data_IF_761324662577
#
_entry.id   IF_761324662577
#
_cell.length_a   1.000
_cell.length_b   1.000
_cell.length_c   1.000
_cell.angle_alpha   90.00
_cell.angle_beta   90.00
_cell.angle_gamma   90.00
#
_symmetry.space_group_name_H-M   'P 1'
#
loop_
_entity.id
_entity.type
_entity.pdbx_description
1 polymer ?
#
# COMPACT_ATOMS: atom_id res chain seq x y z
N UNK A 1 10.13 12.15 -3.17
CA UNK A 1 9.99 11.99 -4.19
C UNK A 1 11.01 11.41 -5.31
N UNK A 2 10.98 9.86 -5.93
CA UNK A 2 12.19 10.66 -7.07
C UNK A 2 13.94 10.13 -6.76
N UNK A 3 13.80 9.47 -5.26
CA UNK A 3 15.22 9.39 -4.71
C UNK A 3 15.61 7.65 -5.39
N UNK A 4 15.13 7.09 -5.68
CA UNK A 4 15.53 5.70 -5.97
C UNK A 4 15.49 5.47 -7.84
N UNK A 5 16.70 6.15 -8.01
CA UNK A 5 16.92 6.45 -9.70
C UNK A 5 17.27 4.71 -10.09
N UNK A 6 17.21 4.47 -11.41
CA UNK A 6 18.30 3.17 -11.87
C UNK A 6 19.71 3.32 -11.42
N UNK A 7 20.32 3.84 -11.35
CA UNK A 7 21.73 4.14 -11.33
C UNK A 7 22.06 3.67 -9.51
N UNK A 8 20.73 4.22 -8.86
CA UNK A 8 20.94 3.62 -7.14
C UNK A 8 20.64 2.69 -7.30
N UNK A 9 19.55 2.15 -7.94
CA UNK A 9 18.93 0.87 -7.47
C UNK A 9 20.16 -0.78 -8.49
N UNK A 10 20.22 0.10 -9.00
CA UNK A 10 22.03 -0.95 -9.62
C UNK A 10 23.09 -1.32 -8.26
N UNK A 11 22.90 -0.05 -7.27
CA UNK A 11 24.19 0.07 -6.25
C UNK A 11 23.46 -0.38 -5.36
N UNK A 12 22.52 -0.81 -4.76
CA UNK A 12 21.47 -0.62 -3.25
C UNK A 12 22.04 -2.29 -3.41
N UNK A 13 22.39 -2.67 -2.16
CA UNK A 13 22.82 -4.22 -1.64
C UNK A 13 21.87 -4.57 -0.59
N UNK A 14 20.46 -4.03 -0.20
CA UNK A 14 19.68 -4.42 0.83
C UNK A 14 18.26 -5.78 -0.58
N UNK A 15 17.96 -6.80 0.67
CA UNK A 15 17.16 -7.30 0.27
C UNK A 15 15.93 -6.78 0.13
N UNK A 16 15.07 -5.72 0.92
CA UNK A 16 14.38 -5.33 0.99
C UNK A 16 14.26 -3.68 1.18
N UNK A 17 13.05 -3.28 0.50
CA UNK A 17 12.68 -1.76 -0.10
C UNK A 17 11.38 -1.35 0.65
N UNK A 18 11.20 -0.67 1.87
CA UNK A 18 10.17 -0.11 2.27
C UNK A 18 10.22 1.56 2.16
N UNK A 19 9.23 1.84 1.36
CA UNK A 19 8.87 2.90 0.50
C UNK A 19 7.88 4.01 1.85
N UNK A 20 8.59 4.27 2.30
CA UNK A 20 8.06 5.14 3.79
C UNK A 20 7.55 6.63 3.06
N UNK A 21 8.38 7.27 1.46
CA UNK A 21 7.93 8.43 1.17
C UNK A 21 7.09 8.45 -0.44
N UNK A 22 6.28 9.16 -0.41
CA UNK A 22 5.45 8.78 -2.32
C UNK A 22 6.20 9.03 -3.39
N UNK A 23 5.91 8.04 -4.00
CA UNK A 23 6.85 7.94 -5.15
C UNK A 23 8.37 8.27 -5.33
N UNK A 24 8.82 7.36 -4.12
CA UNK A 24 10.24 7.88 -4.13
C UNK A 24 11.65 6.76 -5.29
N UNK A 25 10.46 5.37 -5.96
CA UNK A 25 11.20 4.73 -6.22
C UNK A 25 10.57 5.01 -8.20
N UNK A 26 11.44 5.36 -9.20
CA UNK A 26 11.08 5.27 -10.55
C UNK A 26 10.84 3.98 -11.04
N UNK A 27 10.24 4.01 -12.32
CA UNK A 27 9.52 3.11 -12.90
C UNK A 27 10.82 2.27 -13.87
N UNK A 28 12.13 2.75 -13.60
CA UNK A 28 13.20 2.09 -14.48
C UNK A 28 13.97 1.65 -13.18
N UNK A 29 13.54 2.06 -11.99
CA UNK A 29 14.26 1.51 -10.68
C UNK A 29 13.54 0.14 -10.16
N UNK A 30 12.38 0.38 -10.10
CA UNK A 30 11.62 -0.90 -10.02
C UNK A 30 12.02 -2.34 -10.90
N UNK A 31 12.66 -1.91 -11.88
CA UNK A 31 12.45 -3.21 -13.17
C UNK A 31 13.57 -3.91 -12.84
N UNK A 32 14.87 -3.02 -12.18
CA UNK A 32 16.08 -3.27 -11.88
C UNK A 32 16.23 -3.67 -10.45
N UNK A 33 15.27 -3.43 -9.43
CA UNK A 33 15.05 -3.49 -8.16
C UNK A 33 14.40 -5.53 -8.11
N UNK A 34 13.31 -5.75 -9.17
CA UNK A 34 12.80 -6.86 -9.33
C UNK A 34 13.69 -7.61 -9.86
N UNK A 35 14.35 -7.27 -11.16
CA UNK A 35 15.48 -7.90 -11.73
C UNK A 35 16.90 -8.80 -10.65
N UNK A 36 16.38 -7.99 -10.06
CA UNK A 36 18.07 -8.42 -8.72
C UNK A 36 17.36 -9.08 -7.37
N UNK A 37 16.08 -9.75 -8.04
CA UNK A 37 15.31 -10.07 -6.74
C UNK A 37 14.88 -9.56 -5.19
N UNK A 38 15.00 -8.08 -5.30
CA UNK A 38 14.90 -6.84 -4.29
C UNK A 38 13.58 -6.98 -4.05
N UNK A 39 12.91 -7.06 -2.49
CA UNK A 39 11.59 -7.41 -2.86
C UNK A 39 11.32 -5.88 -2.27
N UNK A 40 10.11 -5.06 -2.72
CA UNK A 40 9.74 -3.42 -2.56
C UNK A 40 8.21 -3.58 -1.99
N UNK A 41 8.09 -3.06 -0.83
CA UNK A 41 6.76 -2.83 -0.46
C UNK A 41 6.62 -1.17 -0.63
N UNK A 42 5.73 -1.25 -1.55
CA UNK A 42 4.83 -0.05 -2.46
C UNK A 42 4.57 0.56 -1.07
N UNK A 43 4.90 2.21 -1.12
CA UNK A 43 4.15 3.54 -0.62
C UNK A 43 3.27 3.44 -0.26
N UNK A 44 2.37 3.03 -1.25
CA UNK A 44 0.73 2.90 -1.04
C UNK A 44 0.30 1.59 0.07
N UNK A 45 1.11 0.79 0.44
CA UNK A 45 0.92 -0.12 1.59
C UNK A 45 2.15 0.48 3.14
N UNK A 46 2.81 0.96 2.51
CA UNK A 46 3.99 1.20 3.77
C UNK A 46 4.01 2.06 4.14
N UNK A 47 3.12 3.54 3.76
CA UNK A 47 3.03 4.57 5.05
C UNK A 47 1.07 4.64 4.77
N UNK A 48 0.96 3.87 4.73
CA UNK A 48 -0.41 4.22 4.43
C UNK A 48 -1.30 4.31 5.95
N UNK A 49 -0.31 3.90 6.95
CA UNK A 49 -0.62 4.34 8.61
C UNK A 49 -1.29 5.37 9.16
N UNK A 50 -0.37 6.65 8.52
CA UNK A 50 -0.88 7.70 8.94
C UNK A 50 -2.08 8.05 8.21
N UNK A 51 -2.95 7.82 7.15
CA UNK A 51 -3.96 8.02 6.58
C UNK A 51 -4.61 7.18 7.06
N UNK A 52 -4.73 6.23 7.61
CA UNK A 52 -5.22 5.11 8.48
C UNK A 52 -5.62 5.77 9.55
N UNK A 53 -4.72 7.00 9.85
CA UNK A 53 -4.85 7.18 11.67
C UNK A 53 -5.63 8.39 11.44
N UNK A 54 -5.48 9.13 10.90
CA UNK A 54 -6.37 10.34 10.02
C UNK A 54 -7.83 10.20 9.98
N UNK A 55 -8.36 8.97 9.36
CA UNK A 55 -9.74 8.23 9.24
C UNK A 55 -10.27 7.76 10.34
N UNK A 56 -9.06 7.69 11.64
CA UNK A 56 -9.55 7.55 12.54
C UNK A 56 -10.08 8.53 13.49
N UNK A 57 -9.63 9.92 13.69
CA UNK A 57 -9.64 10.92 13.66
C UNK A 57 -10.90 11.74 13.50
N UNK A 58 -11.34 11.36 12.07
CA UNK A 58 -12.24 11.87 11.48
C UNK A 58 -13.69 11.24 12.04
N UNK A 59 -13.31 9.65 12.24
CA UNK A 59 -14.55 8.90 12.59
C UNK A 59 -15.01 9.20 14.22
N UNK A 60 -14.20 9.75 15.17
CA UNK A 60 -14.18 9.77 16.21
C UNK A 60 -14.80 11.33 16.35
N UNK A 61 -14.16 11.99 15.91
CA UNK A 61 -14.98 14.22 15.65
C UNK A 61 -15.99 13.78 15.52
N UNK A 62 -17.03 13.38 13.87
CA UNK A 62 -18.24 12.69 13.84
C UNK A 62 -18.77 12.12 14.95
N UNK A 63 -18.40 11.03 15.87
CA UNK A 63 -19.41 10.45 17.12
C UNK A 63 -19.46 11.13 17.64
N UNK A 64 -18.41 12.11 18.34
CA UNK A 64 -17.95 12.31 19.51
C UNK A 64 -17.31 11.61 20.45
N UNK A 65 -17.10 10.96 19.96
CA UNK A 65 -16.46 9.78 21.33
C UNK A 65 -14.80 9.47 20.54
N UNK A 66 -13.93 10.02 21.70
CA UNK A 66 -13.02 9.01 21.52
C UNK A 66 -11.82 8.06 21.71
N UNK A 67 -10.98 7.63 21.14
CA UNK A 67 -10.76 6.07 21.83
C UNK A 67 -8.79 6.04 22.42
N UNK A 68 -8.89 5.01 22.78
CA UNK A 68 -7.43 5.41 23.49
C UNK A 68 -6.38 5.03 22.55
N UNK A 69 -5.39 5.49 22.94
CA UNK A 69 -4.30 5.46 22.14
C UNK A 69 -4.14 3.88 21.81
N UNK A 70 -3.96 2.94 22.93
CA UNK A 70 -3.99 1.22 22.61
C UNK A 70 -4.93 0.70 21.97
N UNK A 71 -6.23 1.55 21.67
CA UNK A 71 -7.59 0.73 20.58
C UNK A 71 -6.96 1.47 18.92
N UNK A 72 -6.71 2.74 19.02
CA UNK A 72 -6.12 3.06 17.86
C UNK A 72 -5.40 2.23 17.32
N UNK A 73 -3.83 1.98 18.15
CA UNK A 73 -2.40 1.40 17.45
C UNK A 73 -3.27 -0.33 17.40
N UNK A 74 -4.27 -0.91 17.71
CA UNK A 74 -4.52 -2.29 17.61
C UNK A 74 -5.65 -1.98 16.71
N UNK A 75 -6.40 -1.44 15.82
CA UNK A 75 -7.24 -0.97 14.98
C UNK A 75 -5.97 -1.11 14.00
N UNK A 76 -5.26 0.01 13.65
CA UNK A 76 -4.10 0.39 13.26
C UNK A 76 -3.19 -0.72 12.52
N UNK A 77 -2.81 -1.49 13.30
CA UNK A 77 -1.74 -2.69 13.35
C UNK A 77 -3.04 -3.79 12.47
N UNK A 78 -4.47 -4.14 13.15
CA UNK A 78 -5.32 -5.09 11.93
C UNK A 78 -5.05 -4.73 10.58
N UNK A 79 -5.39 -3.18 10.45
CA UNK A 79 -6.11 -3.02 9.24
C UNK A 79 -4.74 -2.90 7.94
N UNK A 80 -3.38 -2.85 8.59
CA UNK A 80 -2.06 -2.86 7.89
C UNK A 80 -1.74 -4.13 7.60
N UNK A 81 -1.83 -4.70 8.50
CA UNK A 81 -1.60 -6.33 8.80
C UNK A 81 -2.45 -7.07 7.58
N UNK A 82 -3.70 -6.47 7.78
CA UNK A 82 -4.84 -7.43 6.98
C UNK A 82 -4.32 -6.89 5.11
N UNK A 83 -3.69 -5.51 4.75
CA UNK A 83 -3.71 -5.15 3.88
C UNK A 83 -2.48 -5.38 3.15
N UNK A 84 -1.04 -5.57 3.68
CA UNK A 84 0.11 -6.59 3.67
C UNK A 84 -0.57 -7.59 3.32
N UNK A 85 -0.64 -8.51 3.93
CA UNK A 85 -0.95 -9.98 3.76
C UNK A 85 -1.99 -10.12 2.38
N UNK A 86 -2.88 -9.71 2.26
CA UNK A 86 -3.54 -9.31 1.26
C UNK A 86 -2.90 -9.10 -0.02
N UNK A 87 -2.09 -8.05 -0.35
CA UNK A 87 -1.34 -7.56 -1.39
C UNK A 87 -0.51 -8.88 -1.46
N UNK A 88 0.38 -9.40 -0.20
CA UNK A 88 1.19 -10.71 -0.91
C UNK A 88 0.91 -11.82 -1.45
N UNK A 89 -0.70 -12.28 -0.63
CA UNK A 89 -1.11 -13.28 -1.38
C UNK A 89 -1.95 -13.01 -3.03
N UNK A 90 -2.18 -11.72 -3.17
CA UNK A 90 -2.41 -11.17 -4.86
C UNK A 90 -0.69 -11.12 -5.44
N UNK A 91 -0.22 -10.98 -5.42
CA UNK A 91 1.68 -10.86 -5.79
C UNK A 91 1.91 -12.31 -5.85
N UNK A 92 1.42 -13.30 -4.99
CA UNK A 92 1.75 -14.93 -5.07
C UNK A 92 1.17 -15.30 -6.33
N UNK A 93 -0.38 -14.77 -6.18
CA UNK A 93 -1.89 -15.64 -7.07
C UNK A 93 -1.20 -15.24 -9.04
N UNK A 94 -0.52 -13.59 -8.58
CA UNK A 94 -0.29 -13.28 -9.93
C UNK A 94 0.76 -13.24 -10.44
N UNK A 95 1.81 -13.86 -9.42
CA UNK A 95 2.96 -13.79 -9.98
C UNK A 95 4.06 -12.18 -10.29
N UNK A 96 3.56 -11.35 -9.82
CA UNK A 96 4.10 -10.64 -10.00
C UNK A 96 4.26 -9.51 -8.90
N UNK A 97 4.95 -8.34 -9.07
CA UNK A 97 5.92 -7.27 -7.41
C UNK A 97 4.52 -6.89 -6.99
N UNK A 98 4.91 -6.75 -5.70
CA UNK A 98 4.23 -6.38 -4.75
C UNK A 98 2.79 -4.84 -5.60
N UNK A 99 4.22 -4.01 -5.86
CA UNK A 99 3.35 -2.85 -6.53
C UNK A 99 1.90 -3.00 -7.59
N UNK A 100 2.64 -3.86 -8.21
CA UNK A 100 1.68 -4.17 -9.50
C UNK A 100 0.65 -4.97 -8.14
N UNK A 101 0.47 -5.78 -7.57
CA UNK A 101 -0.21 -6.68 -6.60
C UNK A 101 -1.40 -5.50 -5.71
N UNK A 102 -0.61 -4.57 -5.59
CA UNK A 102 -1.21 -3.43 -4.59
C UNK A 102 -1.90 -2.64 -5.62
N UNK A 103 -1.57 -2.77 -6.64
CA UNK A 103 -2.84 -1.84 -7.77
C UNK A 103 -3.87 -2.53 -8.26
N UNK A 104 -3.79 -3.74 -8.31
CA UNK A 104 -4.76 -4.89 -8.96
C UNK A 104 -5.77 -4.98 -7.40
N UNK A 105 -5.23 -5.06 -6.41
CA UNK A 105 -6.44 -5.54 -5.16
C UNK A 105 -7.06 -3.99 -4.96
N UNK A 106 -6.64 -2.58 -5.32
CA UNK A 106 -7.12 -1.39 -5.11
C UNK A 106 -8.24 -1.22 -6.46
N UNK A 107 -7.78 -1.98 -7.34
CA UNK A 107 -8.96 -1.62 -8.87
C UNK A 107 -9.90 -2.77 -8.56
N UNK A 108 -9.36 -3.80 -8.24
CA UNK A 108 -10.47 -4.65 -8.15
C UNK A 108 -11.74 -4.41 -6.76
N UNK A 109 -10.99 -3.40 -5.57
CA UNK A 109 -11.75 -2.72 -4.58
C UNK A 109 -13.35 -1.68 -5.41
N UNK A 110 -12.36 -0.69 -6.36
CA UNK A 110 -12.98 0.21 -6.90
C UNK A 110 -14.17 -0.18 -7.52
N UNK A 111 -13.87 -1.35 -8.62
CA UNK A 111 -14.87 -1.94 -9.86
C UNK A 111 -16.10 -2.97 -8.75
N UNK A 112 -15.67 -3.31 -7.97
CA UNK A 112 -16.72 -4.11 -7.17
C UNK A 112 -17.66 -2.78 -6.21
N UNK A 113 -16.92 -2.30 -6.02
CA UNK A 113 -18.32 -1.27 -5.09
C UNK A 113 -18.87 -0.61 -6.30
N UNK A 114 -18.35 -0.02 -7.62
CA UNK A 114 -18.89 0.55 -8.95
C UNK A 114 -20.19 -0.93 -8.84
N UNK A 115 -19.85 -1.83 -9.46
CA UNK A 115 -20.79 -2.91 -9.40
C UNK A 115 -21.90 -2.74 -8.87
N UNK A 116 -21.44 -2.72 -7.35
CA UNK A 116 -22.74 -3.33 -6.29
C UNK A 116 -23.48 -2.10 -5.81
N UNK A 117 -23.26 -1.03 -6.17
CA UNK A 117 -23.75 0.74 -6.13
C UNK A 117 -24.52 0.70 -7.48
N UNK A 118 -24.43 -0.34 -8.54
CA UNK A 118 -25.16 0.03 -9.74
C UNK A 118 -24.48 1.27 -10.82
N UNK A 119 -24.51 1.02 -11.95
CA UNK A 119 -24.33 2.52 -12.75
C UNK A 119 -26.04 2.84 -12.78
N UNK A 120 -25.98 4.06 -12.46
CA UNK A 120 -27.16 5.04 -13.05
C UNK A 120 -26.13 5.61 -14.69
N UNK A 121 -27.44 5.15 -15.01
CA UNK A 121 -29.02 5.08 -15.80
C UNK A 121 -28.53 4.39 -16.66
N UNK A 122 -29.74 4.30 -16.56
CA UNK A 122 -30.37 3.98 -17.50
C UNK A 122 -30.33 4.85 -18.81
#
# INVERSE_FOLDING_TARGET
EGQITRERAEKLTCKLVLEGANGPTYPEADDVLAERGVIVVPDVICNAGGVTVSYFEWVQDMASFFWSEEEINAKMDRIMTDAIVHVWDKAAEKECTLRTAAYIVACERILMARKDRGIYPG
#
